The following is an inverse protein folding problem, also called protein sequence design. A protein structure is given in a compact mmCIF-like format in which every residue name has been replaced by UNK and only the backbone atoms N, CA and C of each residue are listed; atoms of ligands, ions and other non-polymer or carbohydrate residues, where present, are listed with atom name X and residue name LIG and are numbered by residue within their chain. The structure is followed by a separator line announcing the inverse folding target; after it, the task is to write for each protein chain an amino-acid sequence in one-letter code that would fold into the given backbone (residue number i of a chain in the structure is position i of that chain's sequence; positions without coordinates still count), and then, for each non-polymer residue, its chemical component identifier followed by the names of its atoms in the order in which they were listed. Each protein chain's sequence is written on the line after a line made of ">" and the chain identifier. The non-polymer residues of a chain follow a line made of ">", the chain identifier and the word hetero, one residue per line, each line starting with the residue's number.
data_IF_863816171581
#
_entry.id   IF_863816171581
#
_cell.length_a   1.000
_cell.length_b   1.000
_cell.length_c   1.000
_cell.angle_alpha   90.00
_cell.angle_beta   90.00
_cell.angle_gamma   90.00
#
_symmetry.space_group_name_H-M   'P 1'
#
loop_
_entity.id
_entity.type
_entity.pdbx_description
1 polymer ?
#
# COMPACT_ATOMS: atom_id res chain seq x y z
N UNK A 1 26.08 -22.90 57.28
CA UNK A 1 26.21 -21.94 56.16
C UNK A 1 24.78 -22.37 55.43
N UNK A 2 23.56 -22.53 55.27
CA UNK A 2 22.45 -23.16 55.14
C UNK A 2 22.51 -22.49 53.55
N UNK A 3 22.36 -23.58 52.56
CA UNK A 3 22.25 -23.59 50.86
C UNK A 3 20.51 -23.46 50.64
N UNK A 4 20.25 -22.43 50.37
CA UNK A 4 18.42 -21.89 50.06
C UNK A 4 18.24 -22.75 48.58
N UNK A 5 17.38 -23.50 48.93
CA UNK A 5 16.71 -24.53 48.03
C UNK A 5 15.45 -23.34 47.44
N UNK A 6 16.01 -22.87 45.57
CA UNK A 6 14.84 -22.05 44.96
C UNK A 6 13.81 -23.09 44.58
N UNK A 7 12.85 -23.18 45.27
CA UNK A 7 11.54 -23.46 44.21
C UNK A 7 10.96 -22.87 42.88
N UNK A 8 11.41 -23.58 42.17
CA UNK A 8 10.83 -23.40 40.76
C UNK A 8 9.43 -22.99 40.65
N UNK A 9 9.05 -22.00 40.81
CA UNK A 9 7.59 -21.97 40.09
C UNK A 9 7.03 -22.41 38.65
N UNK A 10 6.66 -24.02 38.65
CA UNK A 10 5.91 -24.18 37.58
C UNK A 10 5.16 -23.56 37.28
N UNK A 11 4.87 -22.13 36.24
CA UNK A 11 3.69 -21.94 35.19
C UNK A 11 3.33 -22.94 35.17
N UNK A 12 1.96 -22.86 35.72
CA UNK A 12 1.01 -24.20 35.10
C UNK A 12 0.37 -23.63 33.33
N UNK A 13 0.69 -23.64 32.58
CA UNK A 13 0.25 -23.20 31.16
C UNK A 13 -1.18 -23.65 31.22
N UNK A 14 -1.61 -22.64 31.66
CA UNK A 14 -3.41 -23.09 31.31
C UNK A 14 -3.07 -23.07 29.85
N UNK A 15 -4.47 -24.45 29.62
CA UNK A 15 -4.55 -24.64 28.40
C UNK A 15 -5.15 -23.64 27.27
N UNK A 16 -4.34 -23.59 26.50
CA UNK A 16 -4.39 -22.15 25.86
C UNK A 16 -6.09 -23.22 24.88
N UNK A 17 -7.53 -22.20 25.18
CA UNK A 17 -8.38 -22.36 24.68
C UNK A 17 -8.43 -22.43 23.17
N UNK A 18 -8.70 -23.59 22.48
CA UNK A 18 -8.18 -23.95 20.86
C UNK A 18 -8.72 -22.98 19.80
N UNK A 19 -9.90 -22.19 20.42
CA UNK A 19 -10.58 -20.94 20.01
C UNK A 19 -10.90 -20.08 20.09
N UNK A 20 -9.20 -19.05 20.47
CA UNK A 20 -9.00 -17.93 20.80
C UNK A 20 -9.03 -17.13 19.13
N UNK A 21 -10.28 -17.09 18.94
CA UNK A 21 -11.00 -16.02 17.43
C UNK A 21 -10.63 -14.52 18.13
N UNK A 22 -9.92 -14.04 17.30
CA UNK A 22 -9.52 -12.63 17.51
C UNK A 22 -10.94 -11.87 17.14
N UNK A 23 -11.25 -11.14 18.11
CA UNK A 23 -12.71 -10.09 17.95
C UNK A 23 -11.96 -9.54 16.31
N UNK A 24 -12.75 -9.23 15.48
CA UNK A 24 -13.04 -7.98 14.71
C UNK A 24 -13.65 -7.15 14.73
N UNK A 25 -13.09 -5.60 14.69
CA UNK A 25 -14.01 -4.74 14.96
C UNK A 25 -14.16 -4.08 13.26
N UNK A 26 -15.30 -3.35 13.12
CA UNK A 26 -15.27 -2.32 12.23
C UNK A 26 -16.16 -1.17 12.90
N UNK A 27 -16.30 0.24 12.28
CA UNK A 27 -16.53 1.40 12.03
C UNK A 27 -18.09 1.22 10.87
N UNK A 28 -19.09 1.53 11.70
CA UNK A 28 -20.28 1.71 11.40
C UNK A 28 -20.73 3.19 11.27
N UNK A 29 -20.73 4.01 9.54
CA UNK A 29 -20.94 5.73 9.40
C UNK A 29 -22.78 5.24 8.88
N UNK A 30 -23.69 6.17 9.80
CA UNK A 30 -24.90 5.98 9.05
C UNK A 30 -24.91 7.32 8.90
N UNK A 31 -25.97 7.88 7.69
CA UNK A 31 -26.71 8.61 7.55
C UNK A 31 -26.91 9.89 9.12
N UNK A 32 -27.50 11.09 9.21
CA UNK A 32 -27.90 11.79 10.13
C UNK A 32 -29.38 12.09 9.90
N UNK A 33 -29.82 11.48 8.99
CA UNK A 33 -31.06 11.37 9.34
C UNK A 33 -31.59 10.06 10.09
N UNK A 34 -30.46 9.18 9.81
CA UNK A 34 -31.17 7.58 10.61
C UNK A 34 -30.43 7.96 11.77
N UNK A 35 -30.29 8.69 12.83
CA UNK A 35 -29.18 9.12 14.01
C UNK A 35 -30.60 8.32 14.96
N UNK A 36 -31.54 9.12 14.42
CA UNK A 36 -32.84 8.75 16.18
C UNK A 36 -33.17 7.12 16.08
N UNK A 37 -33.54 6.98 14.93
CA UNK A 37 -33.43 5.32 14.56
C UNK A 37 -32.57 3.97 15.28
N UNK A 38 -30.82 4.42 15.35
CA UNK A 38 -29.94 4.24 15.44
C UNK A 38 -30.20 4.13 17.36
N UNK A 39 -30.53 5.47 17.29
CA UNK A 39 -30.33 5.54 18.90
C UNK A 39 -31.57 4.49 19.70
N UNK A 40 -32.68 4.63 19.37
CA UNK A 40 -33.50 3.83 19.48
C UNK A 40 -33.43 2.04 19.81
N UNK A 41 -32.80 1.65 18.26
CA UNK A 41 -32.25 0.20 18.12
C UNK A 41 -31.05 -0.09 19.23
N UNK A 42 -30.42 1.32 19.95
CA UNK A 42 -29.21 0.39 21.05
C UNK A 42 -30.11 0.82 22.24
N UNK A 43 -30.95 1.40 22.53
CA UNK A 43 -31.69 1.97 23.81
C UNK A 43 -32.69 0.45 24.09
N UNK A 44 -32.66 -0.03 23.20
CA UNK A 44 -33.50 -1.42 23.36
C UNK A 44 -33.45 -2.53 22.45
N UNK A 45 -31.87 -3.32 23.30
CA UNK A 45 -31.20 -4.63 22.61
C UNK A 45 -31.86 -5.76 22.86
N UNK A 46 -32.97 -6.03 23.21
CA UNK A 46 -34.05 -7.21 23.14
C UNK A 46 -34.67 -7.49 21.76
N UNK A 47 -34.85 -6.42 21.17
CA UNK A 47 -35.29 -6.77 19.36
C UNK A 47 -33.79 -6.62 18.53
N UNK A 48 -33.75 -8.03 18.86
CA UNK A 48 -32.08 -8.10 17.66
C UNK A 48 -32.63 -7.72 16.16
N UNK A 49 -34.13 -8.00 15.47
CA UNK A 49 -33.99 -7.66 14.14
C UNK A 49 -34.42 -6.22 14.08
N UNK A 50 -34.04 -5.08 15.19
CA UNK A 50 -33.60 -3.86 14.31
C UNK A 50 -32.36 -3.30 14.26
N UNK A 51 -31.51 -4.35 14.18
CA UNK A 51 -30.08 -4.04 13.90
C UNK A 51 -29.70 -5.37 13.04
N UNK A 52 -29.72 -5.04 11.59
CA UNK A 52 -28.57 -6.26 10.74
C UNK A 52 -28.03 -5.95 9.77
N UNK A 53 -26.57 -7.07 9.65
CA UNK A 53 -25.72 -6.01 8.31
C UNK A 53 -25.86 -7.50 7.40
N UNK A 54 -26.26 -7.32 5.97
CA UNK A 54 -26.34 -8.45 5.20
C UNK A 54 -25.23 -8.30 4.35
N UNK A 55 -24.50 -8.78 3.83
CA UNK A 55 -23.02 -8.45 2.70
C UNK A 55 -24.41 -9.07 1.30
N UNK A 56 -23.95 -8.35 0.18
CA UNK A 56 -24.67 -8.56 -0.69
C UNK A 56 -24.21 -9.25 -1.83
N UNK A 57 -22.87 -9.35 -1.70
CA UNK A 57 -21.76 -9.74 -2.89
C UNK A 57 -20.33 -10.60 -2.39
N UNK A 58 -19.99 -10.78 -3.22
CA UNK A 58 -19.02 -12.30 -2.92
C UNK A 58 -17.91 -12.03 -2.10
N UNK A 59 -17.35 -10.22 -2.98
CA UNK A 59 -16.00 -9.54 -2.51
C UNK A 59 -16.05 -8.71 -0.59
N UNK A 60 -17.58 -8.78 -0.64
CA UNK A 60 -17.44 -8.37 0.87
C UNK A 60 -17.60 -6.99 1.25
N UNK A 61 -17.90 -6.07 -0.23
CA UNK A 61 -17.83 -4.50 -0.41
C UNK A 61 -18.94 -3.61 -0.38
N UNK A 62 -19.92 -4.07 -0.57
CA UNK A 62 -21.00 -4.08 -0.28
C UNK A 62 -21.85 -4.43 0.51
N UNK A 63 -23.12 -4.15 1.23
CA UNK A 63 -24.03 -4.77 2.33
C UNK A 63 -25.02 -3.85 2.66
N UNK A 64 -25.95 -4.82 2.92
CA UNK A 64 -27.34 -4.19 3.36
C UNK A 64 -27.48 -3.92 4.75
N UNK A 65 -27.74 -2.57 5.46
CA UNK A 65 -28.00 -2.33 6.91
C UNK A 65 -29.27 -1.92 7.28
N UNK A 66 -29.63 -2.64 8.00
CA UNK A 66 -31.41 -2.92 8.28
C UNK A 66 -31.11 -2.23 9.76
N UNK A 67 -32.02 -0.82 9.59
CA UNK A 67 -31.98 0.21 11.35
C UNK A 67 -33.37 0.76 11.08
N UNK A 68 -34.11 -0.50 12.33
CA UNK A 68 -35.53 -0.62 12.58
C UNK A 68 -36.27 -1.01 11.45
N UNK A 69 -37.26 -0.44 10.57
CA UNK A 69 -37.73 -0.81 9.60
C UNK A 69 -37.31 -0.35 8.54
N UNK A 70 -36.35 0.69 7.87
CA UNK A 70 -35.21 1.00 6.74
C UNK A 70 -34.20 0.10 6.86
N UNK A 71 -33.93 0.26 5.37
CA UNK A 71 -32.66 -1.11 5.10
C UNK A 71 -32.27 0.54 3.73
N UNK A 72 -31.04 0.55 4.43
CA UNK A 72 -30.16 1.17 3.76
C UNK A 72 -28.70 0.13 3.18
N UNK A 73 -28.29 0.69 1.81
CA UNK A 73 -26.74 0.20 1.54
C UNK A 73 -25.79 0.87 1.70
N UNK A 74 -24.65 0.21 1.56
CA UNK A 74 -23.53 0.73 2.83
C UNK A 74 -22.52 0.14 1.78
N UNK A 75 -21.54 0.81 1.53
CA UNK A 75 -19.84 -0.08 1.26
C UNK A 75 -19.01 0.41 2.53
N UNK A 76 -18.10 -0.85 2.17
CA UNK A 76 -17.19 -1.12 2.84
C UNK A 76 -15.25 -0.31 2.21
N UNK A 77 -14.57 0.53 3.02
CA UNK A 77 -13.83 1.28 2.65
C UNK A 77 -12.57 1.22 3.09
N UNK A 78 -11.32 1.17 3.16
CA UNK A 78 -9.99 1.29 3.92
C UNK A 78 -10.18 2.62 4.29
N UNK A 79 -10.19 2.45 5.91
CA UNK A 79 -9.31 3.47 6.29
C UNK A 79 -7.80 3.89 6.08
N UNK A 80 -7.49 4.78 5.90
CA UNK A 80 -5.99 5.49 5.98
C UNK A 80 -5.32 5.53 7.56
N UNK A 81 -5.75 5.38 8.55
CA UNK A 81 -5.31 5.40 9.81
C UNK A 81 -5.64 3.94 10.38
N UNK A 82 -4.85 3.26 10.88
CA UNK A 82 -5.24 2.35 11.84
C UNK A 82 -5.71 3.04 13.46
N UNK A 83 -6.71 2.33 13.50
CA UNK A 83 -7.48 2.66 14.90
C UNK A 83 -7.43 1.87 15.94
N UNK A 84 -6.61 1.81 16.79
CA UNK A 84 -6.53 1.05 18.20
C UNK A 84 -7.47 1.35 18.95
N UNK A 85 -8.72 0.18 19.35
CA UNK A 85 -10.04 0.06 20.46
C UNK A 85 -9.33 -0.48 21.21
N UNK A 86 -9.59 0.18 22.56
CA UNK A 86 -9.03 -0.40 24.01
C UNK A 86 -10.11 -0.16 25.22
N UNK A 87 -10.46 -1.06 25.69
CA UNK A 87 -10.75 -0.91 26.91
C UNK A 87 -10.45 -0.81 28.35
N UNK A 88 -11.00 0.25 29.45
CA UNK A 88 -10.48 0.12 30.34
C UNK A 88 -11.55 -0.18 31.91
N UNK A 89 -11.27 -0.19 32.59
CA UNK A 89 -12.23 -0.53 33.90
C UNK A 89 -11.88 0.73 34.82
N UNK A 90 -10.96 1.40 34.89
CA UNK A 90 -10.06 2.27 35.75
C UNK A 90 -10.12 3.90 35.52
N UNK A 91 -10.24 3.85 33.64
CA UNK A 91 -9.98 5.44 33.16
C UNK A 91 -8.47 5.80 33.08
N UNK A 92 -7.79 4.86 33.74
CA UNK A 92 -6.59 5.22 33.66
C UNK A 92 -5.27 4.03 33.16
N UNK A 93 -5.42 2.68 33.12
CA UNK A 93 -5.03 1.85 32.48
C UNK A 93 -6.03 1.15 30.83
N UNK A 94 -5.76 1.38 29.97
CA UNK A 94 -6.15 0.92 28.53
C UNK A 94 -5.70 -0.44 28.43
N UNK A 95 -6.30 -1.45 27.90
CA UNK A 95 -5.99 -2.83 27.30
C UNK A 95 -6.50 -2.50 26.22
N UNK A 96 -5.01 -2.70 24.67
CA UNK A 96 -5.71 -3.03 23.47
C UNK A 96 -7.09 -3.94 23.45
N UNK A 97 -7.96 -4.21 22.49
CA UNK A 97 -8.53 -4.83 22.16
C UNK A 97 -8.80 -5.65 20.56
N UNK A 98 -8.76 -4.48 19.95
CA UNK A 98 -8.86 -4.73 18.32
C UNK A 98 -7.90 -3.77 17.70
N UNK A 99 -7.45 -3.71 16.24
CA UNK A 99 -7.31 -3.00 15.20
C UNK A 99 -8.68 -2.71 14.61
N UNK A 100 -8.97 -1.39 14.31
CA UNK A 100 -9.71 -0.73 13.13
C UNK A 100 -8.93 -0.54 11.77
N UNK A 101 -9.35 -0.86 10.42
CA UNK A 101 -8.32 -0.73 9.18
C UNK A 101 -9.40 -0.19 8.47
N UNK A 102 -10.92 -0.39 8.71
CA UNK A 102 -12.17 -0.72 8.21
C UNK A 102 -13.71 0.02 8.42
N UNK A 103 -14.16 0.75 7.49
CA UNK A 103 -15.26 1.75 7.76
C UNK A 103 -16.26 1.49 6.64
N UNK A 104 -17.31 0.82 7.10
CA UNK A 104 -19.04 0.50 6.62
C UNK A 104 -19.59 1.51 6.23
N UNK A 105 -19.77 2.32 5.13
CA UNK A 105 -20.57 4.00 5.23
C UNK A 105 -21.96 3.53 4.26
N UNK A 106 -22.61 3.95 5.10
CA UNK A 106 -24.19 3.69 4.71
C UNK A 106 -24.44 5.25 4.22
N UNK A 107 -25.14 5.04 2.83
CA UNK A 107 -25.66 5.94 2.33
C UNK A 107 -27.03 5.65 1.80
N UNK A 108 -27.97 6.99 2.11
CA UNK A 108 -29.09 7.12 1.57
C UNK A 108 -29.72 6.84 -0.52
N UNK A 109 -28.55 7.11 -0.69
CA UNK A 109 -28.52 7.24 -2.43
C UNK A 109 -27.89 5.72 -2.58
N UNK A 110 -27.98 5.27 -3.77
CA UNK A 110 -26.98 4.17 -4.49
C UNK A 110 -26.21 5.10 -5.15
N UNK A 111 -25.35 4.78 -4.40
CA UNK A 111 -23.80 5.58 -5.59
C UNK A 111 -23.88 4.75 -6.89
N UNK A 112 -24.82 5.60 -8.05
CA UNK A 112 -24.07 5.17 -9.10
C UNK A 112 -22.66 5.63 -9.49
N UNK A 113 -22.14 4.06 -9.97
CA UNK A 113 -20.85 4.01 -10.25
C UNK A 113 -20.30 4.90 -11.37
N UNK A 114 -20.59 6.05 -11.59
CA UNK A 114 -20.36 7.08 -12.47
C UNK A 114 -18.96 7.59 -12.16
N UNK A 115 -18.26 7.41 -12.62
CA UNK A 115 -16.76 7.54 -13.21
C UNK A 115 -16.11 7.21 -14.73
N UNK A 116 -16.64 7.51 -15.90
CA UNK A 116 -16.40 7.15 -17.00
C UNK A 116 -15.34 6.22 -17.53
N UNK A 117 -15.52 5.16 -17.92
CA UNK A 117 -14.94 4.09 -18.66
C UNK A 117 -14.27 5.31 -19.94
N UNK A 118 -13.28 5.80 -19.61
CA UNK A 118 -12.17 6.39 -20.55
C UNK A 118 -11.23 5.04 -21.27
N UNK A 119 -11.47 4.64 -22.16
CA UNK A 119 -11.30 3.07 -22.68
C UNK A 119 -9.52 4.01 -23.03
N UNK A 120 -8.28 2.65 -23.31
CA UNK A 120 -7.15 2.73 -23.31
C UNK A 120 -6.27 2.58 -21.90
N UNK A 121 -6.50 1.94 -21.07
CA UNK A 121 -5.18 1.79 -19.89
C UNK A 121 -5.09 0.56 -19.74
N UNK A 122 -3.82 0.22 -19.45
CA UNK A 122 -3.18 -1.31 -19.41
C UNK A 122 -3.68 -1.76 -18.39
N UNK A 123 -3.56 -3.30 -17.89
CA UNK A 123 -4.20 -4.03 -16.74
C UNK A 123 -3.74 -3.49 -15.42
N UNK A 124 -2.39 -3.17 -15.55
CA UNK A 124 -1.55 -2.73 -14.09
C UNK A 124 -2.74 -1.27 -13.83
N UNK A 125 -3.25 -0.19 -14.62
CA UNK A 125 -3.74 0.94 -14.57
C UNK A 125 -5.46 0.39 -13.88
N UNK A 126 -6.02 -0.56 -14.48
CA UNK A 126 -7.44 -0.78 -14.49
C UNK A 126 -7.29 -1.30 -12.95
N UNK A 127 -6.38 -2.36 -12.73
CA UNK A 127 -6.41 -2.85 -10.90
C UNK A 127 -5.96 -1.97 -10.35
N UNK A 128 -4.73 -0.59 -10.54
CA UNK A 128 -4.89 0.74 -9.64
C UNK A 128 -5.84 1.09 -9.31
N UNK A 129 -6.89 1.64 -10.36
CA UNK A 129 -8.21 2.22 -9.73
C UNK A 129 -9.59 1.47 -9.43
N UNK A 130 -9.25 0.30 -9.48
CA UNK A 130 -10.37 -0.41 -8.23
C UNK A 130 -9.70 -0.36 -7.12
N UNK A 131 -8.31 -0.99 -7.21
CA UNK A 131 -7.60 -0.57 -5.40
C UNK A 131 -7.62 1.09 -5.09
N UNK A 132 -8.30 1.88 -5.49
CA UNK A 132 -8.21 3.46 -5.29
C UNK A 132 -10.07 3.39 -4.95
N UNK A 133 -10.91 2.89 -5.91
CA UNK A 133 -12.78 2.58 -5.24
C UNK A 133 -12.91 2.07 -4.01
N UNK A 134 -12.42 1.74 -3.22
CA UNK A 134 -12.74 1.35 -1.74
C UNK A 134 -11.55 2.30 -0.99
N UNK A 135 -10.99 2.93 -0.96
CA UNK A 135 -10.17 3.94 -0.14
C UNK A 135 -11.06 5.28 0.19
N UNK A 136 -10.98 5.23 1.78
CA UNK A 136 -11.51 6.54 2.28
C UNK A 136 -10.86 7.65 2.53
N UNK A 137 -10.83 8.35 1.78
CA UNK A 137 -9.98 9.46 2.10
C UNK A 137 -9.71 9.94 3.23
N UNK A 138 -10.43 10.37 4.21
CA UNK A 138 -10.30 10.62 6.02
C UNK A 138 -10.32 9.57 6.55
N UNK A 139 -9.46 10.44 7.69
CA UNK A 139 -9.57 9.47 9.39
C UNK A 139 -10.12 9.70 9.90
N UNK A 140 -11.05 9.10 11.21
CA UNK A 140 -12.00 9.58 11.87
C UNK A 140 -12.07 11.25 12.30
N UNK A 141 -10.86 11.35 12.66
CA UNK A 141 -10.65 12.85 13.29
C UNK A 141 -10.55 13.90 12.59
N UNK A 142 -11.02 14.45 13.41
CA UNK A 142 -11.43 16.17 12.21
C UNK A 142 -9.89 16.70 11.62
N UNK A 143 -8.69 16.23 12.57
CA UNK A 143 -7.46 16.55 12.06
C UNK A 143 -7.14 15.70 10.68
N UNK A 144 -7.67 14.73 10.36
CA UNK A 144 -7.07 14.06 9.86
C UNK A 144 -8.20 13.65 8.76
N UNK A 145 -8.93 14.80 7.83
CA UNK A 145 -9.10 15.25 6.86
C UNK A 145 -8.41 15.05 5.58
N UNK A 146 -8.67 14.29 4.93
CA UNK A 146 -7.59 14.35 3.63
C UNK A 146 -6.22 13.38 3.67
N UNK A 147 -6.26 12.42 4.96
CA UNK A 147 -4.97 11.96 5.46
C UNK A 147 -4.02 11.62 4.04
N UNK A 148 -4.48 10.71 3.49
CA UNK A 148 -3.62 10.01 2.16
C UNK A 148 -2.78 11.09 1.31
N UNK A 149 -3.71 11.94 1.48
CA UNK A 149 -2.96 13.77 0.75
C UNK A 149 -1.91 14.33 1.03
N UNK A 150 -2.38 14.75 1.86
CA UNK A 150 -1.80 15.88 3.10
C UNK A 150 -0.87 15.44 4.08
N UNK A 151 -1.22 14.66 4.91
CA UNK A 151 -0.43 14.03 5.89
C UNK A 151 0.33 12.94 5.64
N UNK A 152 -0.01 11.85 5.29
CA UNK A 152 0.83 11.09 4.49
C UNK A 152 2.54 11.17 3.42
N UNK A 153 3.44 11.10 4.30
CA UNK A 153 4.36 11.41 3.81
C UNK A 153 4.48 9.88 2.57
N UNK A 154 4.41 10.38 0.61
CA UNK A 154 4.45 9.69 -0.33
C UNK A 154 5.73 9.12 -0.25
N UNK A 155 5.35 6.80 -0.39
CA UNK A 155 6.71 6.39 -0.42
C UNK A 155 7.45 6.44 -1.72
N UNK A 156 8.45 6.75 -2.01
CA UNK A 156 9.15 6.95 -3.35
C UNK A 156 9.06 5.62 -3.67
N UNK A 157 8.54 4.99 -4.64
CA UNK A 157 8.28 3.40 -4.97
C UNK A 157 9.91 3.31 -5.72
N UNK A 158 10.66 2.05 -4.80
CA UNK A 158 11.73 1.57 -5.01
C UNK A 158 11.55 0.91 -6.41
N UNK A 159 12.19 1.45 -7.31
CA UNK A 159 12.23 0.63 -8.92
C UNK A 159 12.41 -1.11 -8.94
N UNK A 160 12.37 -1.20 -7.73
CA UNK A 160 12.23 -3.05 -7.81
C UNK A 160 10.65 -3.44 -8.00
N UNK A 161 9.98 -2.53 -8.18
CA UNK A 161 8.54 -2.95 -8.35
C UNK A 161 8.06 -3.75 -9.75
N UNK A 162 9.05 -3.29 -10.44
CA UNK A 162 9.50 -3.59 -12.31
C UNK A 162 10.47 -4.82 -12.51
N UNK A 163 10.73 -5.31 -10.84
CA UNK A 163 11.38 -6.32 -11.33
C UNK A 163 11.32 -7.81 -11.81
N UNK A 164 10.11 -8.41 -12.09
CA UNK A 164 9.61 -9.54 -13.06
C UNK A 164 9.97 -8.97 -14.68
N UNK A 165 9.24 -7.99 -15.01
CA UNK A 165 9.84 -7.53 -16.23
C UNK A 165 11.41 -7.27 -16.47
N UNK A 166 12.12 -5.92 -15.37
CA UNK A 166 13.79 -6.00 -15.36
C UNK A 166 14.33 -7.08 -15.64
N UNK A 167 14.04 -8.39 -14.96
CA UNK A 167 14.54 -9.51 -14.53
C UNK A 167 14.33 -10.34 -16.20
N UNK A 168 13.23 -10.32 -16.70
CA UNK A 168 13.47 -11.27 -17.87
C UNK A 168 13.94 -10.24 -18.72
N UNK A 169 14.06 -9.10 -18.71
CA UNK A 169 14.94 -8.47 -20.00
C UNK A 169 16.05 -8.71 -19.50
N UNK A 170 16.87 -8.93 -18.53
CA UNK A 170 18.18 -8.43 -17.71
C UNK A 170 18.54 -9.98 -18.44
N UNK A 171 17.94 -11.33 -18.18
CA UNK A 171 17.91 -12.20 -18.16
C UNK A 171 18.03 -12.66 -20.09
N UNK A 172 17.20 -11.86 -20.72
CA UNK A 172 17.51 -11.82 -22.40
C UNK A 172 19.00 -11.54 -23.02
N UNK A 173 19.03 -10.25 -22.00
CA UNK A 173 20.24 -9.60 -22.37
C UNK A 173 21.86 -10.26 -22.13
N UNK A 174 21.69 -10.91 -21.03
CA UNK A 174 22.66 -12.35 -20.97
C UNK A 174 22.77 -12.99 -21.88
N UNK A 175 22.04 -13.77 -22.53
CA UNK A 175 22.02 -14.52 -22.80
C UNK A 175 22.37 -14.75 -24.24
N UNK A 176 21.58 -13.18 -24.95
CA UNK A 176 22.24 -12.87 -26.37
C UNK A 176 24.33 -12.92 -26.41
N UNK A 177 24.34 -11.69 -24.97
CA UNK A 177 26.05 -11.55 -24.51
C UNK A 177 26.53 -13.08 -24.58
N UNK A 178 26.04 -14.02 -23.98
CA UNK A 178 26.93 -15.28 -23.99
C UNK A 178 27.35 -16.45 -25.57
N UNK A 179 25.85 -15.35 -26.34
CA UNK A 179 25.68 -16.12 -27.67
C UNK A 179 26.94 -15.38 -28.07
N UNK A 180 27.28 -13.41 -28.09
CA UNK A 180 28.70 -13.15 -29.09
C UNK A 180 30.05 -13.36 -28.84
N UNK A 181 30.69 -13.46 -30.03
CA UNK A 181 32.47 -13.66 -29.71
C UNK A 181 32.46 -12.50 -29.13
N UNK A 182 32.08 -11.20 -29.07
CA UNK A 182 32.62 -10.06 -28.19
C UNK A 182 31.80 -9.41 -27.56
N UNK A 183 32.05 -9.25 -26.29
CA UNK A 183 30.74 -7.53 -25.77
C UNK A 183 31.60 -6.46 -25.23
N UNK A 184 30.56 -5.31 -25.71
CA UNK A 184 31.17 -4.17 -25.05
C UNK A 184 30.10 -2.98 -24.90
N UNK A 185 30.04 -2.58 -23.60
CA UNK A 185 29.35 -1.57 -23.17
C UNK A 185 29.29 -0.50 -22.37
N UNK A 186 29.08 0.73 -22.75
CA UNK A 186 29.41 1.76 -22.43
C UNK A 186 27.94 2.55 -21.49
N UNK A 187 28.37 3.61 -20.44
CA UNK A 187 26.84 4.52 -20.35
C UNK A 187 26.96 5.48 -20.60
N UNK A 188 26.05 5.70 -21.96
CA UNK A 188 26.07 7.06 -22.40
C UNK A 188 25.23 8.07 -21.23
N UNK A 189 25.45 9.35 -21.40
CA UNK A 189 24.79 9.92 -20.54
C UNK A 189 23.24 10.30 -21.50
N UNK A 190 22.22 11.21 -21.27
CA UNK A 190 21.25 11.36 -22.12
C UNK A 190 21.42 12.40 -23.18
N UNK A 191 22.55 13.25 -22.33
CA UNK A 191 22.76 14.72 -23.79
C UNK A 191 23.44 14.42 -24.84
N UNK A 192 24.55 13.16 -24.47
CA UNK A 192 25.64 12.67 -25.23
C UNK A 192 24.76 11.91 -26.56
N UNK A 193 23.48 11.54 -26.60
CA UNK A 193 22.62 10.99 -27.03
C UNK A 193 22.39 11.35 -28.68
N UNK A 194 22.70 12.40 -28.84
CA UNK A 194 22.60 13.33 -30.00
C UNK A 194 23.60 13.22 -31.10
N UNK A 195 25.01 12.98 -30.73
CA UNK A 195 26.51 12.49 -31.69
C UNK A 195 26.77 11.54 -31.92
N UNK A 196 25.70 10.06 -31.60
CA UNK A 196 25.83 9.15 -32.27
C UNK A 196 25.25 8.73 -33.38
N UNK A 197 25.94 9.35 -34.49
CA UNK A 197 25.65 8.95 -35.72
C UNK A 197 25.83 7.60 -35.49
N UNK A 198 24.92 6.91 -36.58
CA UNK A 198 25.04 5.40 -36.97
C UNK A 198 26.44 4.90 -37.37
N UNK A 199 26.78 4.49 -36.95
CA UNK A 199 27.73 3.57 -37.62
C UNK A 199 27.63 2.61 -38.59
N UNK A 200 27.63 2.78 -39.56
CA UNK A 200 27.73 2.00 -40.54
C UNK A 200 28.80 1.61 -40.64
N UNK A 201 28.93 -0.11 -40.71
CA UNK A 201 30.25 -0.57 -41.10
C UNK A 201 30.27 -0.34 -42.54
N UNK A 202 32.14 -0.02 -42.44
CA UNK A 202 32.92 -0.02 -43.67
C UNK A 202 34.29 -0.76 -43.22
N UNK A 203 34.38 -1.77 -44.27
CA UNK A 203 35.20 -2.89 -44.31
C UNK A 203 36.26 -2.19 -44.54
N UNK A 204 37.65 -2.68 -44.52
CA UNK A 204 39.05 -3.37 -44.96
C UNK A 204 39.49 -2.09 -45.50
N UNK A 205 40.97 -1.13 -45.18
CA UNK A 205 42.09 -1.22 -45.58
C UNK A 205 43.15 -0.48 -45.47
N UNK A 206 44.51 -1.49 -45.15
CA UNK A 206 45.31 -1.31 -44.24
C UNK A 206 46.29 -0.05 -45.45
N UNK A 207 47.13 0.30 -44.35
CA UNK A 207 48.23 1.11 -44.80
C UNK A 207 48.65 2.37 -44.14
N UNK A 208 49.16 2.73 -42.84
CA UNK A 208 50.76 2.46 -42.88
C UNK A 208 51.69 3.94 -42.56
N UNK A 209 52.81 4.08 -42.25
CA UNK A 209 53.13 5.07 -41.97
C UNK A 209 53.09 6.60 -40.95
N UNK A 210 53.82 7.14 -39.99
CA UNK A 210 54.81 7.23 -38.92
C UNK A 210 55.29 7.79 -38.82
N UNK A 211 55.66 7.73 -37.05
CA UNK A 211 56.76 8.98 -36.34
C UNK A 211 55.92 10.36 -35.51
N UNK A 212 55.70 10.29 -34.38
CA UNK A 212 56.88 11.32 -33.67
C UNK A 212 56.26 13.03 -33.28
N UNK A 213 55.98 13.15 -32.00
CA UNK A 213 56.40 13.32 -30.80
C UNK A 213 56.11 14.34 -29.59
N UNK A 214 56.58 13.72 -28.22
CA UNK A 214 57.33 14.29 -27.01
C UNK A 214 55.51 15.25 -27.04
N UNK A 215 55.42 14.69 -25.48
CA UNK A 215 54.97 15.34 -24.48
C UNK A 215 56.53 16.56 -23.43
N UNK A 216 56.34 17.21 -22.78
CA UNK A 216 56.09 17.16 -21.57
C UNK A 216 55.34 17.95 -20.51
N UNK A 217 54.56 18.06 -19.75
CA UNK A 217 54.50 18.40 -18.30
C UNK A 217 53.78 20.29 -17.92
N UNK A 218 52.88 20.61 -17.05
CA UNK A 218 52.93 21.87 -16.36
C UNK A 218 51.89 21.82 -15.23
N UNK A 219 52.94 21.91 -14.20
CA UNK A 219 51.93 21.63 -12.97
C UNK A 219 52.00 23.02 -11.98
N UNK A 220 51.11 23.18 -11.48
CA UNK A 220 51.01 24.44 -10.31
C UNK A 220 49.21 24.62 -9.84
N UNK A 221 48.90 24.34 -8.46
CA UNK A 221 48.95 25.25 -7.63
C UNK A 221 48.23 26.53 -7.77
N UNK A 222 47.39 26.61 -6.91
CA UNK A 222 47.01 27.64 -5.12
C UNK A 222 45.18 27.60 -5.18
N UNK A 223 45.30 26.80 -3.98
CA UNK A 223 44.75 28.07 -2.82
C UNK A 223 43.41 28.80 -1.84
N UNK A 224 43.21 28.78 -1.24
CA UNK A 224 42.35 29.86 -0.59
C UNK A 224 41.12 30.29 -1.48
N UNK A 225 39.57 30.21 -0.65
CA UNK A 225 38.84 30.95 0.72
C UNK A 225 37.64 30.22 0.89
#
# INVERSE_FOLDING_TARGET
>A
MSAGSARILSKTRTKVDETNEWEQHMVLRVPNELRDEVEKCLDHPQSSSNLAVSFTHSNMRQANVRIGDKIVQATVQDLPCIVEVQKTLDKKVSYKVADISQIMVASAQETSSDQAATAFTSTESLVRKELKKYQYPHGLTPPMKSARVRRFRKTKKKKFMDVPEVEQELKRLLRADLEAESIRWEVVSVDDKKDVKEFDAIGDKISSSSEDDEAPHGQAVDAAE
#
